data_IF_698609573224
#
_entry.id   IF_698609573224
#
_cell.length_a   1.000
_cell.length_b   1.000
_cell.length_c   1.000
_cell.angle_alpha   90.00
_cell.angle_beta   90.00
_cell.angle_gamma   90.00
#
_symmetry.space_group_name_H-M   'P 1'
#
loop_
_entity.id
_entity.type
_entity.pdbx_description
1 polymer ?
#
# COMPACT_ATOMS: atom_id res chain seq x y z
N UNK A 1 23.17 -42.19 -20.31
CA UNK A 1 24.20 -41.06 -20.11
C UNK A 1 24.46 -41.44 -18.49
N UNK A 2 25.18 -40.60 -17.56
CA UNK A 2 24.77 -40.73 -16.22
C UNK A 2 24.87 -38.99 -15.85
N UNK A 3 23.75 -39.37 -14.43
CA UNK A 3 23.64 -37.76 -14.00
C UNK A 3 24.94 -37.50 -12.95
N UNK A 4 25.09 -35.78 -13.93
CA UNK A 4 26.82 -35.29 -13.26
C UNK A 4 26.62 -35.14 -11.72
N UNK A 5 25.27 -34.97 -11.27
CA UNK A 5 25.51 -35.07 -10.17
C UNK A 5 25.59 -35.84 -8.90
N UNK A 6 24.74 -37.12 -9.43
CA UNK A 6 24.60 -37.83 -8.21
C UNK A 6 25.25 -39.19 -8.59
N UNK A 7 25.87 -39.50 -10.31
CA UNK A 7 25.96 -40.65 -10.74
C UNK A 7 25.27 -41.53 -11.66
N UNK A 8 23.73 -41.36 -10.88
CA UNK A 8 22.88 -42.60 -11.64
C UNK A 8 23.06 -42.76 -12.96
N UNK A 9 22.64 -43.99 -13.52
CA UNK A 9 22.47 -43.99 -14.86
C UNK A 9 20.91 -43.48 -15.48
N UNK A 10 20.79 -42.73 -16.03
CA UNK A 10 19.54 -42.10 -16.79
C UNK A 10 19.77 -42.21 -18.36
N UNK A 11 18.69 -42.29 -19.00
CA UNK A 11 17.97 -42.30 -20.20
C UNK A 11 18.59 -40.71 -21.08
N UNK A 12 19.24 -40.78 -22.45
CA UNK A 12 19.89 -39.85 -23.33
C UNK A 12 18.12 -38.84 -23.59
N UNK A 13 16.88 -39.58 -23.14
CA UNK A 13 15.99 -38.38 -23.31
C UNK A 13 15.00 -38.11 -22.09
N UNK A 14 15.68 -38.74 -20.90
CA UNK A 14 15.23 -37.97 -19.58
C UNK A 14 15.67 -36.73 -19.44
N UNK A 15 14.24 -35.88 -18.92
CA UNK A 15 14.62 -34.34 -18.83
C UNK A 15 14.90 -34.12 -17.64
N UNK A 16 15.14 -35.08 -16.64
CA UNK A 16 15.15 -34.92 -15.14
C UNK A 16 15.75 -36.29 -14.37
N UNK A 17 16.59 -36.57 -13.88
CA UNK A 17 17.47 -37.50 -13.25
C UNK A 17 16.42 -37.95 -12.21
N UNK A 18 15.71 -39.09 -12.50
CA UNK A 18 14.88 -40.18 -11.09
C UNK A 18 15.04 -40.55 -10.44
N UNK A 19 17.07 -40.48 -10.37
CA UNK A 19 17.27 -40.69 -8.81
C UNK A 19 17.94 -39.30 -7.85
N UNK A 20 17.53 -38.56 -8.27
CA UNK A 20 18.28 -37.33 -7.70
C UNK A 20 17.30 -36.04 -8.06
N UNK A 21 15.89 -35.47 -8.80
CA UNK A 21 15.69 -34.91 -9.35
C UNK A 21 16.68 -34.04 -10.41
N UNK A 22 18.09 -33.69 -10.68
CA UNK A 22 18.61 -32.86 -11.52
C UNK A 22 18.21 -32.72 -12.93
N UNK A 23 17.66 -31.78 -13.17
CA UNK A 23 17.48 -31.34 -14.79
C UNK A 23 18.84 -31.47 -15.30
N UNK A 24 18.71 -32.61 -16.70
CA UNK A 24 19.69 -32.98 -17.06
C UNK A 24 19.94 -32.15 -18.95
N UNK A 25 18.79 -31.22 -19.10
CA UNK A 25 18.52 -30.80 -20.09
C UNK A 25 19.42 -29.44 -19.73
N UNK A 26 19.71 -29.10 -19.09
CA UNK A 26 20.10 -27.32 -18.41
C UNK A 26 21.78 -27.21 -18.57
N UNK A 27 22.33 -27.93 -19.89
CA UNK A 27 23.66 -27.79 -20.14
C UNK A 27 23.50 -26.94 -21.43
N UNK A 28 22.44 -26.38 -21.78
CA UNK A 28 22.42 -25.81 -23.12
C UNK A 28 21.56 -24.34 -22.41
N UNK A 29 21.53 -24.01 -21.69
CA UNK A 29 20.93 -23.26 -20.59
C UNK A 29 21.63 -21.55 -20.97
N UNK A 30 20.61 -20.01 -21.38
CA UNK A 30 19.91 -19.66 -20.98
C UNK A 30 18.86 -18.94 -21.63
N UNK A 31 18.03 -17.88 -21.53
CA UNK A 31 17.14 -17.62 -20.55
C UNK A 31 15.91 -16.84 -21.06
N UNK A 32 14.96 -18.16 -20.72
CA UNK A 32 13.14 -17.54 -20.71
C UNK A 32 12.24 -18.27 -20.18
N UNK A 33 12.31 -18.27 -18.95
CA UNK A 33 11.21 -18.80 -17.76
C UNK A 33 10.07 -18.82 -18.28
N UNK A 34 9.23 -19.76 -19.07
CA UNK A 34 7.78 -19.64 -19.40
C UNK A 34 6.92 -19.42 -18.30
N UNK A 35 6.27 -18.26 -18.22
CA UNK A 35 5.41 -17.83 -17.42
C UNK A 35 3.72 -17.77 -18.37
N UNK A 36 3.15 -18.98 -17.91
CA UNK A 36 1.97 -19.04 -18.60
C UNK A 36 1.09 -18.67 -17.26
N UNK A 37 0.21 -17.36 -17.54
CA UNK A 37 -0.57 -17.06 -16.72
C UNK A 37 -0.77 -15.96 -16.63
N UNK A 38 -2.14 -15.56 -17.42
CA UNK A 38 -3.14 -14.58 -17.53
C UNK A 38 -2.86 -12.48 -17.50
N UNK A 39 -2.06 -12.21 -18.25
CA UNK A 39 -2.27 -10.98 -18.49
C UNK A 39 -3.30 -10.14 -18.33
N UNK A 40 -4.22 -9.76 -17.24
CA UNK A 40 -4.82 -8.71 -17.09
C UNK A 40 -3.20 -7.67 -17.03
N UNK A 41 -3.97 -6.52 -17.63
CA UNK A 41 -2.79 -5.30 -17.58
C UNK A 41 -3.10 -4.58 -16.40
N UNK A 42 -3.01 -4.84 -15.12
CA UNK A 42 -2.44 -4.59 -14.44
C UNK A 42 -1.54 -3.82 -14.60
N UNK A 43 -2.15 -2.02 -14.59
CA UNK A 43 -0.99 -0.59 -14.20
C UNK A 43 -0.58 -0.91 -13.32
N UNK A 44 0.57 -0.97 -12.97
CA UNK A 44 1.24 -0.91 -11.43
C UNK A 44 0.41 0.81 -11.07
N UNK A 45 -0.47 0.49 -10.22
CA UNK A 45 -1.59 1.75 -9.35
C UNK A 45 -0.04 1.78 -8.60
N UNK A 46 0.61 2.82 -8.66
CA UNK A 46 1.95 3.61 -8.19
C UNK A 46 1.35 3.43 -6.51
N UNK A 47 1.45 2.80 -5.77
CA UNK A 47 1.19 2.36 -4.38
C UNK A 47 0.51 3.63 -4.20
N UNK A 48 -0.77 4.30 -3.99
CA UNK A 48 -1.31 4.76 -2.98
C UNK A 48 -1.34 4.03 -1.63
N UNK A 49 -0.31 3.98 -1.24
CA UNK A 49 -0.12 3.53 -0.16
C UNK A 49 0.15 5.29 0.86
N UNK A 50 -0.01 5.90 -0.18
CA UNK A 50 0.15 7.35 0.22
C UNK A 50 -1.12 7.89 1.13
N UNK A 51 -1.03 8.59 2.36
CA UNK A 51 -1.82 7.91 3.20
C UNK A 51 -3.05 9.14 3.33
N UNK A 52 -3.91 8.51 3.12
CA UNK A 52 -5.52 8.66 3.36
C UNK A 52 -5.50 10.43 4.66
N UNK A 53 -4.59 10.17 5.96
CA UNK A 53 -4.42 10.68 6.43
C UNK A 53 -3.77 12.01 5.68
N UNK A 54 -2.72 12.07 4.79
CA UNK A 54 -2.29 13.67 4.35
C UNK A 54 -3.61 14.16 3.38
N UNK A 55 -4.07 13.56 2.94
CA UNK A 55 -5.08 14.27 2.04
C UNK A 55 -6.03 14.61 2.96
N UNK A 56 -6.39 14.05 4.25
CA UNK A 56 -7.55 14.31 5.25
C UNK A 56 -7.13 15.87 5.73
N UNK A 57 -5.47 15.90 6.47
CA UNK A 57 -4.91 16.87 6.67
C UNK A 57 -4.49 18.56 5.65
N UNK A 58 -4.44 17.82 4.43
CA UNK A 58 -4.56 18.84 3.58
C UNK A 58 -5.69 19.30 3.33
N UNK A 59 -6.92 19.01 3.03
CA UNK A 59 -7.95 19.49 2.92
C UNK A 59 -8.75 19.89 4.21
N UNK A 60 -8.21 19.42 5.74
CA UNK A 60 -8.42 20.68 6.91
C UNK A 60 -7.52 21.59 7.27
N UNK A 61 -6.66 21.59 6.73
CA UNK A 61 -5.34 22.88 6.79
C UNK A 61 -6.00 23.82 5.92
N UNK A 62 -6.20 23.59 4.08
CA UNK A 62 -6.98 24.08 3.29
C UNK A 62 -8.19 24.87 4.15
N UNK A 63 -9.69 24.19 4.76
CA UNK A 63 -10.42 24.49 5.73
C UNK A 63 -10.40 25.97 7.02
N UNK A 64 -8.97 25.22 7.40
CA UNK A 64 -8.55 26.28 8.52
C UNK A 64 -8.30 27.88 8.12
N UNK A 65 -7.21 27.58 7.07
CA UNK A 65 -6.25 28.53 5.98
C UNK A 65 -7.56 29.53 5.77
N UNK A 66 -8.78 28.65 4.94
CA UNK A 66 -10.01 29.59 4.34
C UNK A 66 -10.53 30.69 5.86
N UNK A 67 -10.65 29.59 6.48
CA UNK A 67 -11.61 30.42 7.74
C UNK A 67 -10.93 31.44 8.10
N UNK A 68 -9.10 31.52 8.25
CA UNK A 68 -8.99 32.06 9.41
C UNK A 68 -8.66 33.73 7.96
N UNK A 69 -8.78 33.28 6.65
CA UNK A 69 -8.36 34.78 5.85
C UNK A 69 -9.60 35.12 5.72
N UNK A 70 -11.27 34.17 5.97
CA UNK A 70 -12.23 35.23 6.24
C UNK A 70 -12.04 35.92 7.69
N UNK A 71 -11.60 35.80 8.48
CA UNK A 71 -11.16 36.36 9.76
C UNK A 71 -10.46 37.76 9.62
N UNK A 72 -9.67 37.38 9.06
CA UNK A 72 -8.43 38.64 8.68
C UNK A 72 -9.32 39.57 7.78
N UNK A 73 -9.98 38.96 6.71
CA UNK A 73 -10.62 39.94 5.86
C UNK A 73 -12.11 40.68 6.43
N UNK A 74 -11.88 41.25 7.64
CA UNK A 74 -13.35 42.05 8.66
C UNK A 74 -13.92 42.21 7.62
N UNK A 75 -14.76 41.12 6.56
CA UNK A 75 -16.00 41.24 5.99
C UNK A 75 -16.88 41.45 7.23
N UNK A 76 -17.51 42.78 7.43
CA UNK A 76 -19.03 42.86 8.19
C UNK A 76 -19.80 41.87 8.15
N UNK A 77 -19.89 41.05 8.61
CA UNK A 77 -20.92 40.14 8.59
C UNK A 77 -21.68 39.97 9.93
N UNK A 78 -22.32 41.37 10.14
CA UNK A 78 -23.05 41.04 11.60
C UNK A 78 -23.85 39.79 11.87
N UNK A 79 -23.51 39.40 13.30
CA UNK A 79 -24.32 38.77 13.72
C UNK A 79 -24.19 36.95 13.19
N UNK A 80 -22.95 36.62 13.85
CA UNK A 80 -23.13 35.42 15.15
C UNK A 80 -21.78 34.98 15.32
N UNK A 81 -21.38 35.33 16.44
CA UNK A 81 -19.70 34.38 16.66
C UNK A 81 -19.81 33.10 17.21
N UNK A 82 -20.72 32.93 17.80
CA UNK A 82 -21.36 31.13 18.05
C UNK A 82 -20.94 30.45 17.01
N UNK A 83 -21.65 30.16 15.64
CA UNK A 83 -21.50 29.45 14.63
C UNK A 83 -20.61 28.95 14.46
N UNK A 84 -19.36 30.24 14.36
CA UNK A 84 -18.16 29.66 13.42
C UNK A 84 -17.36 29.19 14.68
N UNK A 85 -17.36 29.15 15.65
CA UNK A 85 -16.81 28.57 16.87
C UNK A 85 -16.92 27.29 17.20
N UNK A 86 -18.43 26.94 17.37
CA UNK A 86 -18.74 25.81 17.28
C UNK A 86 -18.58 24.80 15.98
N UNK A 87 -18.46 25.07 14.70
CA UNK A 87 -18.17 24.53 13.70
C UNK A 87 -16.36 24.17 13.92
N UNK A 88 -15.62 24.99 13.92
CA UNK A 88 -13.99 24.70 14.56
C UNK A 88 -14.46 23.56 15.48
N UNK A 89 -15.04 24.01 16.08
CA UNK A 89 -14.97 22.64 18.06
C UNK A 89 -15.70 21.25 17.33
N UNK A 90 -16.34 21.72 16.64
CA UNK A 90 -17.01 20.41 15.50
C UNK A 90 -16.06 19.52 14.90
N UNK A 91 -15.36 20.46 13.58
CA UNK A 91 -14.54 19.86 13.10
C UNK A 91 -12.95 19.49 13.83
N UNK A 92 -12.70 20.01 15.14
CA UNK A 92 -11.48 19.54 15.73
C UNK A 92 -11.96 18.50 16.48
N UNK A 93 -13.24 18.48 16.72
CA UNK A 93 -13.81 17.00 17.76
C UNK A 93 -13.58 15.51 16.70
N UNK A 94 -14.20 16.33 15.44
CA UNK A 94 -14.29 15.08 14.23
C UNK A 94 -12.68 14.53 13.96
N UNK A 95 -11.82 15.58 13.82
CA UNK A 95 -10.93 15.35 13.54
C UNK A 95 -9.84 14.84 14.55
N UNK A 96 -9.67 14.94 15.77
CA UNK A 96 -9.18 14.30 17.23
C UNK A 96 -9.96 12.71 17.19
N UNK A 97 -11.32 12.64 16.87
CA UNK A 97 -11.72 11.20 17.11
C UNK A 97 -10.98 10.55 15.62
N UNK A 98 -11.09 10.96 14.55
CA UNK A 98 -10.33 10.08 13.41
C UNK A 98 -8.90 9.67 13.89
N UNK A 99 -8.17 10.93 14.13
CA UNK A 99 -6.65 10.85 14.25
C UNK A 99 -6.89 9.51 15.63
N UNK A 100 -7.75 9.36 16.59
CA UNK A 100 -7.34 8.42 17.65
C UNK A 100 -7.84 7.09 17.27
N UNK A 101 -8.84 7.03 16.15
CA UNK A 101 -9.43 5.66 15.88
C UNK A 101 -8.33 4.87 14.43
N UNK A 102 -7.78 5.90 14.22
CA UNK A 102 -6.61 5.51 13.45
C UNK A 102 -5.11 4.51 13.69
N UNK A 103 -5.23 5.50 15.56
CA UNK A 103 -3.72 5.03 15.96
C UNK A 103 -4.67 4.02 16.66
N UNK A 104 -5.28 3.75 17.26
CA UNK A 104 -5.89 2.54 18.09
C UNK A 104 -6.25 1.32 16.86
N UNK A 105 -6.67 1.29 15.95
CA UNK A 105 -6.48 0.60 14.63
C UNK A 105 -5.27 0.12 14.04
N UNK A 106 -4.13 1.14 14.26
CA UNK A 106 -2.44 0.58 14.00
C UNK A 106 -2.01 -0.41 15.10
N UNK A 107 -2.30 0.40 16.48
CA UNK A 107 -1.74 -0.31 17.66
C UNK A 107 -2.29 -2.27 17.85
N UNK A 108 -3.95 -1.81 17.26
CA UNK A 108 -4.81 -3.22 17.48
C UNK A 108 -3.89 -4.43 16.50
N UNK A 109 -3.66 -3.62 15.38
CA UNK A 109 -3.21 -4.54 14.55
C UNK A 109 -1.66 -5.05 14.37
N UNK A 110 -1.04 -3.77 14.76
CA UNK A 110 0.30 -4.55 14.97
C UNK A 110 0.17 -5.45 16.37
N UNK A 111 -0.46 -5.36 17.50
CA UNK A 111 -0.88 -6.66 18.12
C UNK A 111 -1.40 -7.78 18.29
N UNK A 112 -1.99 -7.94 16.92
CA UNK A 112 -2.20 -9.00 16.19
C UNK A 112 -1.55 -9.88 15.24
N UNK A 113 -0.72 -9.49 15.12
CA UNK A 113 0.91 -9.61 14.00
C UNK A 113 1.77 -10.48 14.79
N UNK A 114 2.03 -9.95 16.29
CA UNK A 114 3.12 -10.66 17.18
C UNK A 114 2.21 -11.87 18.03
#
# INVERSE_FOLDING_TARGET
MFCPKCGARVGDTDKFCPSCGTNLFESSNSTATYKTGRQRGTRPVSDVRLPSFLLGLILGLIGLVIALVIYSNGNEFEESPTGTVILWCIFGMFFWFIVLAVITVMILGVSLTM
#
